data_IF_542560048347
#
_entry.id   IF_542560048347
#
_cell.length_a   1.000
_cell.length_b   1.000
_cell.length_c   1.000
_cell.angle_alpha   90.00
_cell.angle_beta   90.00
_cell.angle_gamma   90.00
#
_symmetry.space_group_name_H-M   'P 1'
#
loop_
_entity.id
_entity.type
_entity.pdbx_description
1 polymer ?
#
# COMPACT_ATOMS: atom_id res chain seq x y z
N UNK A 1 -2.54 -14.13 -39.32
CA UNK A 1 -2.32 -13.35 -37.78
C UNK A 1 -1.36 -12.92 -37.47
N UNK A 2 -0.78 -12.02 -37.67
CA UNK A 2 0.53 -12.03 -36.69
C UNK A 2 0.38 -11.30 -35.95
N UNK A 3 0.54 -11.86 -34.65
CA UNK A 3 0.51 -11.26 -33.44
C UNK A 3 1.79 -10.32 -33.30
N UNK A 4 2.12 -9.33 -32.96
CA UNK A 4 3.15 -8.17 -33.03
C UNK A 4 2.81 -8.54 -31.56
N UNK A 5 4.18 -9.17 -30.91
CA UNK A 5 4.74 -9.24 -29.17
C UNK A 5 4.81 -7.92 -28.93
N UNK A 6 4.02 -7.28 -28.16
CA UNK A 6 4.35 -6.02 -27.36
C UNK A 6 5.58 -5.58 -26.46
N UNK A 7 6.63 -5.14 -26.86
CA UNK A 7 8.09 -5.38 -26.48
C UNK A 7 7.87 -4.53 -25.45
N UNK A 8 7.80 -4.56 -24.19
CA UNK A 8 7.94 -4.34 -23.06
C UNK A 8 9.28 -2.95 -23.35
N UNK A 9 9.45 -2.14 -22.93
CA UNK A 9 10.24 -1.25 -23.18
C UNK A 9 11.14 -0.68 -22.04
N UNK A 10 10.61 -1.58 -20.90
CA UNK A 10 11.34 -1.74 -19.43
C UNK A 10 11.99 -2.91 -19.34
N UNK A 11 13.17 -3.22 -18.40
CA UNK A 11 13.74 -3.72 -18.13
C UNK A 11 12.73 -5.36 -17.38
N UNK A 12 13.04 -6.05 -17.26
CA UNK A 12 12.94 -7.15 -16.36
C UNK A 12 13.59 -7.00 -14.92
N UNK A 13 12.81 -6.20 -14.15
CA UNK A 13 13.63 -6.17 -13.17
C UNK A 13 12.46 -6.82 -11.73
N UNK A 14 12.76 -7.80 -11.05
CA UNK A 14 12.17 -8.42 -9.89
C UNK A 14 11.64 -7.16 -9.19
N UNK A 15 10.21 -7.65 -8.60
CA UNK A 15 9.57 -6.67 -7.71
C UNK A 15 10.30 -7.12 -6.09
N UNK A 16 10.09 -6.63 -5.15
CA UNK A 16 11.29 -6.54 -3.87
C UNK A 16 10.41 -7.42 -3.44
N UNK A 17 11.00 -8.20 -2.49
CA UNK A 17 10.22 -9.49 -1.48
C UNK A 17 9.37 -9.25 -0.86
N UNK A 18 8.09 -9.59 -0.51
CA UNK A 18 7.00 -9.55 -0.15
C UNK A 18 5.88 -8.65 -1.07
N UNK A 19 6.02 -7.61 -1.99
CA UNK A 19 5.60 -7.21 -2.86
C UNK A 19 4.29 -8.17 -3.44
N UNK A 20 3.49 -8.03 -2.87
CA UNK A 20 2.22 -9.03 -3.48
C UNK A 20 1.15 -8.92 -4.88
N UNK A 21 1.22 -7.35 -5.38
CA UNK A 21 0.82 -6.63 -6.27
C UNK A 21 1.81 -5.54 -7.11
N UNK A 22 2.13 -5.98 -8.30
CA UNK A 22 2.83 -4.82 -9.07
C UNK A 22 1.66 -4.61 -10.25
N UNK A 23 1.65 -3.29 -10.57
CA UNK A 23 1.07 -2.33 -11.76
C UNK A 23 2.29 -2.50 -12.82
N UNK A 24 1.63 -2.09 -13.88
CA UNK A 24 2.34 -2.18 -15.08
C UNK A 24 3.17 -0.93 -15.12
N UNK A 25 4.32 -0.96 -15.89
CA UNK A 25 5.47 0.13 -15.93
C UNK A 25 4.54 1.35 -16.55
N UNK A 26 4.20 2.26 -15.92
CA UNK A 26 4.06 3.75 -16.92
C UNK A 26 5.72 4.11 -16.92
N UNK A 27 5.78 5.83 -17.74
CA UNK A 27 6.69 6.08 -17.93
C UNK A 27 7.77 5.75 -17.26
N UNK A 28 8.54 5.72 -15.97
CA UNK A 28 9.31 5.70 -15.86
C UNK A 28 9.24 5.33 -14.13
N UNK A 29 7.94 4.46 -13.68
CA UNK A 29 8.02 3.47 -12.93
C UNK A 29 6.94 3.07 -13.00
N UNK A 30 6.94 2.07 -11.73
CA UNK A 30 5.98 1.01 -11.54
C UNK A 30 5.10 1.10 -9.99
N UNK A 31 4.40 0.91 -9.93
CA UNK A 31 3.49 1.19 -8.24
C UNK A 31 3.45 -0.72 -7.86
N UNK A 32 3.89 -1.14 -6.76
CA UNK A 32 3.91 -2.65 -6.52
C UNK A 32 3.12 -1.89 -4.97
N UNK A 33 2.78 -3.11 -4.17
CA UNK A 33 1.79 -3.05 -3.13
C UNK A 33 2.20 -4.13 -2.63
N UNK A 34 2.51 -4.42 -1.14
CA UNK A 34 2.13 -5.56 -0.34
C UNK A 34 1.35 -5.98 0.43
N UNK A 35 1.18 -6.58 1.10
CA UNK A 35 -0.22 -7.23 1.43
C UNK A 35 -1.17 -6.02 2.20
N UNK A 36 -2.81 -7.06 1.21
CA UNK A 36 -3.64 -5.90 1.93
C UNK A 36 -3.95 -6.69 3.27
N UNK A 37 -4.44 -5.37 3.83
CA UNK A 37 -5.44 -6.06 5.23
C UNK A 37 -6.59 -5.05 5.31
N UNK A 38 -7.70 -6.00 5.47
CA UNK A 38 -9.40 -5.58 5.80
C UNK A 38 -9.95 -5.32 7.18
N UNK A 39 -9.93 -4.39 7.69
CA UNK A 39 -11.05 -4.57 8.72
C UNK A 39 -12.35 -3.81 8.90
N UNK A 40 -13.23 -4.35 8.74
CA UNK A 40 -14.21 -3.64 8.49
C UNK A 40 -14.31 -2.82 6.96
N UNK A 41 -15.04 -1.35 6.95
CA UNK A 41 -14.35 -0.12 5.79
C UNK A 41 -13.19 -0.05 5.73
N UNK A 42 -12.05 -0.02 6.39
CA UNK A 42 -11.16 -0.05 6.42
C UNK A 42 -9.82 -0.85 5.52
N UNK A 43 -9.10 -0.28 4.79
CA UNK A 43 -7.69 -1.21 4.21
C UNK A 43 -6.62 -0.33 4.51
N UNK A 44 -5.79 -1.27 4.59
CA UNK A 44 -4.15 -1.26 5.05
C UNK A 44 -3.29 -1.97 4.36
N UNK A 45 -2.32 -1.15 3.77
CA UNK A 45 -1.13 -1.91 3.03
C UNK A 45 0.06 -0.89 2.75
N UNK A 46 0.82 -1.73 2.16
CA UNK A 46 2.19 -0.73 2.16
C UNK A 46 2.33 -0.49 0.35
N UNK A 47 2.75 0.43 0.20
CA UNK A 47 2.90 0.59 -1.41
C UNK A 47 4.00 1.39 -1.72
N UNK A 48 4.62 1.41 -3.17
CA UNK A 48 5.52 2.12 -3.06
C UNK A 48 5.47 2.18 -4.63
N UNK A 49 6.32 2.76 -5.37
CA UNK A 49 6.89 3.15 -6.81
C UNK A 49 8.44 2.52 -6.54
N UNK A 50 8.32 1.62 -8.04
CA UNK A 50 9.76 0.95 -8.87
C UNK A 50 10.18 1.66 -9.94
N UNK A 51 11.94 2.21 -9.96
CA UNK A 51 12.06 2.38 -11.12
C UNK A 51 13.07 1.42 -12.00
N UNK A 52 13.17 1.95 -12.83
CA UNK A 52 13.65 1.05 -13.97
C UNK A 52 15.38 0.67 -13.67
N UNK A 53 15.97 1.01 -12.75
CA UNK A 53 17.40 0.69 -12.26
C UNK A 53 16.97 -0.47 -10.99
N UNK A 54 16.20 -0.36 -10.59
CA UNK A 54 15.73 -1.45 -9.41
C UNK A 54 15.42 -1.10 -8.31
N UNK A 55 15.57 0.54 -7.89
CA UNK A 55 15.84 0.66 -6.37
C UNK A 55 13.95 0.87 -6.45
N UNK A 56 14.12 1.06 -5.15
CA UNK A 56 12.34 1.39 -4.43
C UNK A 56 12.33 2.74 -4.13
N UNK A 57 11.57 4.15 -4.03
CA UNK A 57 10.64 4.97 -3.14
C UNK A 57 9.90 4.87 -3.11
N UNK A 58 9.16 6.26 -2.58
CA UNK A 58 7.54 6.12 -2.65
C UNK A 58 7.05 7.68 -3.07
N UNK A 59 6.19 8.26 -3.04
CA UNK A 59 5.96 9.71 -3.20
C UNK A 59 7.13 10.55 -2.15
N UNK A 60 6.62 10.55 -1.24
CA UNK A 60 7.62 10.96 0.20
C UNK A 60 8.54 10.11 0.97
N UNK A 61 8.49 9.05 0.88
CA UNK A 61 8.94 7.89 1.14
C UNK A 61 8.11 6.46 0.93
N UNK A 62 8.60 5.54 1.41
CA UNK A 62 7.68 4.04 1.32
C UNK A 62 7.02 4.28 2.57
N UNK A 63 5.58 4.42 1.65
CA UNK A 63 3.97 4.33 2.56
C UNK A 63 3.27 3.29 2.63
N UNK A 64 2.52 4.00 3.80
CA UNK A 64 1.19 2.48 4.34
C UNK A 64 -0.13 3.69 3.90
N UNK A 65 -0.79 2.74 3.22
CA UNK A 65 -2.42 3.61 3.23
C UNK A 65 -3.29 2.65 4.08
N UNK A 66 -4.01 3.86 4.34
CA UNK A 66 -5.21 3.84 5.37
C UNK A 66 -6.36 4.29 4.80
N UNK A 67 -6.97 3.62 4.19
CA UNK A 67 -7.86 3.80 3.26
C UNK A 67 -9.36 3.25 3.46
N UNK A 68 -10.70 3.55 2.53
CA UNK A 68 -11.86 3.45 3.26
C UNK A 68 -12.08 2.75 1.90
N UNK A 69 -13.04 1.53 2.00
CA UNK A 69 -14.21 0.95 1.14
C UNK A 69 -15.36 1.67 1.24
N UNK A 70 -16.06 2.47 0.34
CA UNK A 70 -17.19 3.12 -0.30
C UNK A 70 -18.18 1.98 -0.38
N UNK A 71 -19.19 2.13 -0.14
CA UNK A 71 -20.69 1.65 -0.10
C UNK A 71 -20.82 0.64 -1.57
N UNK A 72 -19.97 1.02 -2.42
CA UNK A 72 -20.10 0.59 -3.73
C UNK A 72 -18.39 -0.82 -3.92
N UNK A 73 -18.06 -0.53 -2.81
CA UNK A 73 -17.13 -1.57 -2.59
C UNK A 73 -15.78 -1.00 -3.57
N UNK A 74 -15.30 -0.03 -3.36
CA UNK A 74 -14.27 1.12 -4.15
C UNK A 74 -13.69 1.53 -3.16
N UNK A 75 -12.22 1.59 -3.57
CA UNK A 75 -11.12 1.97 -2.64
C UNK A 75 -11.22 3.17 -2.45
N UNK A 76 -11.44 4.20 -1.29
CA UNK A 76 -11.44 5.53 -1.76
C UNK A 76 -9.89 5.98 -0.77
N UNK A 77 -9.03 6.63 -1.28
CA UNK A 77 -7.95 7.28 -0.75
C UNK A 77 -8.37 8.10 0.14
N UNK A 78 -7.62 8.05 1.79
CA UNK A 78 -8.20 8.57 3.08
C UNK A 78 -6.44 9.16 3.25
N UNK A 79 -5.15 8.07 3.83
CA UNK A 79 -4.54 8.53 4.24
C UNK A 79 -3.40 7.68 4.08
N UNK A 80 -2.50 8.63 3.95
CA UNK A 80 -0.96 7.79 2.91
C UNK A 80 0.34 8.32 4.41
N UNK A 81 0.67 7.10 5.06
CA UNK A 81 1.23 7.49 6.36
C UNK A 81 3.05 6.85 5.97
N UNK A 82 4.03 7.53 6.04
CA UNK A 82 5.40 6.68 6.69
C UNK A 82 5.06 6.13 7.17
N UNK A 83 6.17 4.89 6.86
CA UNK A 83 6.34 4.05 8.01
C UNK A 83 6.60 4.31 9.36
N UNK A 84 7.38 5.32 10.24
CA UNK A 84 7.43 6.16 11.24
C UNK A 84 5.99 6.07 11.85
N UNK A 85 5.35 7.24 11.09
CA UNK A 85 3.88 7.92 11.37
C UNK A 85 2.75 6.43 11.44
N UNK A 86 2.85 5.48 10.26
CA UNK A 86 2.14 3.74 10.86
C UNK A 86 2.17 3.31 11.88
N UNK A 87 3.20 3.19 12.37
CA UNK A 87 4.02 2.86 13.83
C UNK A 87 3.58 3.45 15.37
N UNK A 88 3.57 4.70 14.92
CA UNK A 88 3.06 5.43 16.52
C UNK A 88 1.08 5.63 15.76
N UNK A 89 0.77 5.58 15.06
CA UNK A 89 -0.57 5.45 14.98
C UNK A 89 -1.05 3.98 15.40
N UNK A 90 -0.46 3.17 14.98
CA UNK A 90 -0.79 1.47 15.87
C UNK A 90 -0.58 1.86 16.96
N UNK A 91 0.29 2.33 17.82
CA UNK A 91 0.43 2.24 19.04
C UNK A 91 -0.68 3.24 19.61
N UNK A 92 -1.06 3.96 19.38
CA UNK A 92 -2.26 5.13 19.78
C UNK A 92 -3.34 4.09 19.79
N UNK A 93 -3.93 3.51 18.38
CA UNK A 93 -4.90 2.79 18.84
C UNK A 93 -5.12 2.12 19.44
N UNK A 94 -4.04 1.09 19.95
CA UNK A 94 -3.59 0.11 21.02
C UNK A 94 -4.12 0.61 22.40
N UNK A 95 -3.59 1.97 22.38
CA UNK A 95 -3.79 2.93 23.90
C UNK A 95 -5.46 3.08 24.16
N UNK A 96 -5.78 3.39 22.60
CA UNK A 96 -7.16 3.85 22.92
C UNK A 96 -8.15 2.66 23.04
N UNK A 97 -8.12 1.68 22.18
CA UNK A 97 -8.90 0.70 22.33
C UNK A 97 -8.89 -0.10 24.14
N UNK A 98 -7.72 -0.37 24.81
CA UNK A 98 -7.56 -0.29 26.12
C UNK A 98 -8.19 0.56 26.98
N UNK A 99 -8.38 1.60 26.72
CA UNK A 99 -9.17 2.71 27.23
C UNK A 99 -10.49 2.23 27.36
N UNK A 100 -11.25 2.18 25.95
CA UNK A 100 -12.41 2.03 25.90
C UNK A 100 -12.69 0.47 26.95
N UNK A 101 -12.20 -0.68 26.44
CA UNK A 101 -12.32 -2.15 27.40
C UNK A 101 -12.66 -1.58 28.84
N UNK A 102 -11.82 -0.83 29.57
CA UNK A 102 -11.34 0.44 31.02
C UNK A 102 -12.94 -0.10 31.12
N UNK A 103 -13.82 0.99 30.25
CA UNK A 103 -15.37 1.87 30.49
C UNK A 103 -16.21 0.43 30.57
N UNK A 104 -16.16 -0.83 30.13
CA UNK A 104 -16.92 -1.87 29.72
C UNK A 104 -17.26 -1.90 31.09
N UNK A 105 -15.65 -2.60 31.75
CA UNK A 105 -15.67 -3.46 32.77
C UNK A 105 -16.10 -2.68 34.44
N UNK A 106 -17.32 -1.58 34.27
CA UNK A 106 -17.91 -1.43 35.70
C UNK A 106 -19.60 -1.70 35.57
#
# INVERSE_FOLDING_TARGET
>A
MTTTAQINPYPDIAPPAGATTVDDWGDEERIIYGKRHEIGAIVTGAWALQLPNGSVRGNDGHDVYVDEMDERGYQCERLNLSSAQARQLGQALLAAAATADGWVAK
#
